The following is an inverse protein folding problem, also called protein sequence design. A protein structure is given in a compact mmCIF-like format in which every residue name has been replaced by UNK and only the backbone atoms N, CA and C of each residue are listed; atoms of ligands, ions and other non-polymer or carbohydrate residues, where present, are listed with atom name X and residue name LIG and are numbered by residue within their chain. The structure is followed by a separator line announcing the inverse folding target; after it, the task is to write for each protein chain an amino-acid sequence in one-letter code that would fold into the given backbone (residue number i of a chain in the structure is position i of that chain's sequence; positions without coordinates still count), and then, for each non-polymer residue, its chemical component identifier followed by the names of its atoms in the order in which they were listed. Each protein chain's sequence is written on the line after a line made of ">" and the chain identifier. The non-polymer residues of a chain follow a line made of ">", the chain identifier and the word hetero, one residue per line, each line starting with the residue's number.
data_IF_662505945870
#
_entry.id   IF_662505945870
#
_cell.length_a   1.000
_cell.length_b   1.000
_cell.length_c   1.000
_cell.angle_alpha   90.00
_cell.angle_beta   90.00
_cell.angle_gamma   90.00
#
_symmetry.space_group_name_H-M   'P 1'
#
loop_
_entity.id
_entity.type
_entity.pdbx_description
1 polymer ?
#
# COMPACT_ATOMS: atom_id res chain seq x y z
N UNK A 1 45.11 36.50 -23.68
CA UNK A 1 44.26 35.95 -24.00
C UNK A 1 44.50 34.64 -23.68
N UNK A 2 45.33 33.66 -23.54
CA UNK A 2 46.17 32.50 -23.34
C UNK A 2 45.44 32.20 -21.61
N UNK A 3 45.27 33.67 -20.42
CA UNK A 3 44.73 33.39 -19.42
C UNK A 3 42.93 33.20 -18.93
N UNK A 4 42.22 33.72 -19.72
CA UNK A 4 40.70 33.65 -19.85
C UNK A 4 40.62 32.23 -20.91
N UNK A 5 41.49 31.40 -21.32
CA UNK A 5 41.36 30.21 -21.62
C UNK A 5 41.52 29.28 -21.07
N UNK A 6 42.24 29.57 -20.11
CA UNK A 6 42.71 28.61 -19.14
C UNK A 6 41.57 28.68 -17.24
N UNK A 7 41.26 29.55 -17.61
CA UNK A 7 40.28 29.92 -16.43
C UNK A 7 38.65 29.34 -16.81
N UNK A 8 38.35 29.43 -18.01
CA UNK A 8 37.24 28.83 -18.36
C UNK A 8 37.15 27.41 -18.92
N UNK A 9 38.85 26.49 -18.75
CA UNK A 9 39.33 25.42 -18.78
C UNK A 9 38.67 24.68 -17.08
N UNK A 10 39.59 25.40 -16.61
CA UNK A 10 39.38 25.13 -15.22
C UNK A 10 38.21 25.13 -14.55
N UNK A 11 36.74 25.90 -15.03
CA UNK A 11 35.72 26.27 -14.57
C UNK A 11 34.53 25.21 -15.00
N UNK A 12 35.24 24.50 -16.49
CA UNK A 12 34.35 24.03 -17.03
C UNK A 12 34.72 21.98 -16.48
N UNK A 13 36.29 21.96 -15.95
CA UNK A 13 36.49 20.92 -15.59
C UNK A 13 35.74 20.54 -13.89
N UNK A 14 35.81 21.87 -13.24
CA UNK A 14 35.65 21.38 -11.68
C UNK A 14 34.15 21.83 -11.98
N UNK A 15 32.83 22.29 -12.48
CA UNK A 15 31.62 21.82 -12.96
C UNK A 15 31.37 20.32 -13.11
N UNK A 16 32.32 19.59 -13.81
CA UNK A 16 32.02 18.30 -14.39
C UNK A 16 32.16 17.49 -13.21
N UNK A 17 33.31 17.95 -12.17
CA UNK A 17 33.18 16.95 -10.92
C UNK A 17 32.29 17.12 -10.19
N UNK A 18 31.76 18.34 -10.17
CA UNK A 18 30.45 18.47 -8.96
C UNK A 18 28.95 17.43 -9.38
N UNK A 19 29.42 17.26 -10.53
CA UNK A 19 28.16 16.78 -10.82
C UNK A 19 28.47 15.32 -10.86
N UNK A 20 28.96 14.09 -10.81
CA UNK A 20 29.75 13.72 -10.38
C UNK A 20 29.65 12.66 -9.05
N UNK A 21 29.77 13.80 -8.24
CA UNK A 21 29.56 13.50 -6.56
C UNK A 21 27.94 13.54 -6.38
N UNK A 22 27.06 13.92 -6.82
CA UNK A 22 25.93 14.31 -7.17
C UNK A 22 25.15 12.98 -7.16
N UNK A 23 25.46 12.21 -8.26
CA UNK A 23 25.25 11.07 -8.22
C UNK A 23 24.62 10.32 -7.22
N UNK A 24 23.76 10.34 -6.56
CA UNK A 24 22.76 9.11 -6.00
C UNK A 24 23.40 7.91 -5.01
N UNK A 25 23.89 7.92 -3.87
CA UNK A 25 23.52 6.86 -3.38
C UNK A 25 22.29 6.25 -3.03
N UNK A 26 21.45 5.48 -3.91
CA UNK A 26 19.91 4.99 -3.06
C UNK A 26 20.62 3.82 -2.55
N UNK A 27 19.92 3.75 -1.54
CA UNK A 27 19.89 2.29 -0.53
C UNK A 27 19.20 1.53 -1.29
N UNK A 28 19.33 0.61 -1.91
CA UNK A 28 18.28 -0.34 -2.58
C UNK A 28 17.97 -1.33 -1.25
N UNK A 29 16.53 -1.41 -1.63
CA UNK A 29 15.36 -2.04 -0.32
C UNK A 29 16.37 -3.37 -0.30
N UNK A 30 16.07 -4.26 1.13
CA UNK A 30 16.44 -5.26 1.63
C UNK A 30 15.40 -6.59 0.20
N UNK A 31 16.30 -7.48 0.12
CA UNK A 31 16.04 -8.54 -1.36
C UNK A 31 14.66 -9.25 -0.59
N UNK A 32 13.84 -9.50 -1.54
CA UNK A 32 12.74 -9.75 -1.49
C UNK A 32 13.10 -11.42 -0.97
N UNK A 33 12.65 -12.09 -0.39
CA UNK A 33 12.60 -13.47 -0.19
C UNK A 33 12.10 -14.16 -1.63
N UNK A 34 13.00 -15.42 -2.15
CA UNK A 34 12.27 -16.42 -3.23
C UNK A 34 10.72 -16.83 -3.07
N UNK A 35 9.73 -16.60 -3.83
CA UNK A 35 8.78 -17.24 -3.92
C UNK A 35 8.73 -18.76 -3.81
N UNK A 36 8.37 -19.32 -2.83
CA UNK A 36 7.99 -20.89 -3.01
C UNK A 36 7.00 -21.32 -2.78
N UNK A 37 6.95 -21.82 -3.87
CA UNK A 37 5.13 -22.45 -4.25
C UNK A 37 4.62 -22.88 -2.95
N UNK A 38 3.32 -22.56 -3.04
CA UNK A 38 2.59 -23.06 -1.26
C UNK A 38 2.64 -22.76 -0.60
N UNK A 39 3.33 -21.39 -0.26
CA UNK A 39 3.57 -21.32 0.99
C UNK A 39 3.13 -19.24 1.13
N UNK A 40 2.13 -18.86 -0.14
CA UNK A 40 1.60 -17.85 -0.23
C UNK A 40 0.12 -18.03 -0.20
N UNK A 41 -0.20 -16.69 0.56
CA UNK A 41 -2.01 -16.52 0.91
C UNK A 41 -2.22 -15.55 -0.23
N UNK A 42 -3.70 -15.98 -1.01
CA UNK A 42 -4.08 -15.23 -2.06
C UNK A 42 -4.21 -14.10 -0.80
N UNK A 43 -4.50 -13.37 -2.05
CA UNK A 43 -5.16 -11.51 -1.75
C UNK A 43 -6.62 -11.63 -1.83
N UNK A 44 -7.39 -10.99 -0.49
CA UNK A 44 -8.33 -11.25 -0.72
C UNK A 44 -9.60 -10.12 -2.28
N UNK A 45 -10.27 -10.80 -2.38
CA UNK A 45 -11.14 -10.06 -3.77
C UNK A 45 -12.35 -9.85 -3.45
N UNK A 46 -12.79 -9.25 -4.89
CA UNK A 46 -14.47 -9.21 -4.93
C UNK A 46 -14.78 -7.83 -3.65
N UNK A 47 -14.26 -6.91 -3.19
CA UNK A 47 -14.48 -6.27 -2.28
C UNK A 47 -16.06 -5.04 -2.38
N UNK A 48 -17.01 -5.46 -1.36
CA UNK A 48 -18.21 -4.44 -1.37
C UNK A 48 -18.21 -3.34 -0.31
N UNK A 49 -19.17 -2.85 -0.28
CA UNK A 49 -19.66 -1.80 0.79
C UNK A 49 -20.88 -1.45 0.43
N UNK A 50 -21.63 -1.98 1.80
CA UNK A 50 -23.02 -1.84 2.14
C UNK A 50 -23.53 -0.60 2.48
N UNK A 51 -23.82 0.50 2.31
CA UNK A 51 -23.98 2.04 3.30
C UNK A 51 -24.95 1.72 4.29
N UNK A 52 -24.83 2.18 5.37
CA UNK A 52 -25.60 2.14 6.02
C UNK A 52 -26.05 3.52 6.85
N UNK A 53 -26.52 4.16 7.49
CA UNK A 53 -26.42 5.54 8.03
C UNK A 53 -25.35 6.25 9.14
N UNK A 54 -25.21 5.29 9.44
CA UNK A 54 -24.07 6.06 10.75
C UNK A 54 -22.76 4.80 10.49
N UNK A 55 -22.83 3.88 9.61
CA UNK A 55 -22.10 2.58 9.53
C UNK A 55 -21.93 1.64 8.23
N UNK A 56 -20.99 1.22 7.61
CA UNK A 56 -21.03 0.80 6.38
C UNK A 56 -20.99 -0.74 6.58
N UNK A 57 -20.92 -1.74 6.16
CA UNK A 57 -20.56 -3.24 5.99
C UNK A 57 -19.43 -3.03 4.85
N UNK A 58 -17.78 -3.47 4.80
CA UNK A 58 -17.30 -4.23 4.33
C UNK A 58 -17.00 -5.19 4.30
N UNK A 59 -17.27 -5.75 2.75
CA UNK A 59 -16.89 -7.68 2.44
C UNK A 59 -16.27 -7.94 1.76
N UNK A 60 -15.49 -8.83 1.54
CA UNK A 60 -14.94 -9.41 0.62
C UNK A 60 -15.18 -10.62 0.51
N UNK A 61 -14.37 -11.36 -0.28
CA UNK A 61 -13.90 -13.01 -0.72
C UNK A 61 -12.67 -13.31 -1.00
N UNK A 62 -12.39 -14.74 -0.85
CA UNK A 62 -11.21 -15.35 -0.58
C UNK A 62 -11.32 -16.85 -1.00
N UNK A 63 -10.67 -17.15 -2.09
CA UNK A 63 -10.32 -18.35 -2.21
C UNK A 63 -8.80 -18.79 -2.53
N UNK A 64 -8.73 -19.65 -2.25
CA UNK A 64 -7.24 -20.48 -2.13
C UNK A 64 -6.76 -20.73 -3.77
N UNK A 65 -5.92 -20.30 -4.22
CA UNK A 65 -5.27 -20.91 -5.74
C UNK A 65 -4.16 -22.20 -5.50
N UNK A 66 -4.56 -23.42 -5.79
CA UNK A 66 -4.40 -24.72 -5.45
C UNK A 66 -2.55 -24.72 -6.49
N UNK A 67 -2.47 -23.81 -7.33
CA UNK A 67 -1.04 -23.91 -7.74
C UNK A 67 -0.24 -23.00 -7.61
N UNK A 68 -0.86 -22.34 -7.05
CA UNK A 68 0.08 -20.27 -6.50
C UNK A 68 0.30 -20.22 -5.37
N UNK A 69 -1.03 -20.06 -4.77
CA UNK A 69 -1.08 -19.86 -3.20
C UNK A 69 -2.67 -20.30 -2.45
N UNK A 70 -1.75 -21.89 -1.77
CA UNK A 70 -2.82 -22.86 -1.16
C UNK A 70 -2.84 -22.90 0.46
N UNK A 71 -2.11 -21.37 0.86
CA UNK A 71 -2.16 -21.51 2.25
C UNK A 71 -3.55 -20.56 2.72
N UNK A 72 -4.58 -21.58 3.72
CA UNK A 72 -5.70 -20.78 4.26
C UNK A 72 -5.75 -19.59 4.76
N UNK A 73 -5.65 -18.73 5.18
CA UNK A 73 -5.92 -17.45 6.40
C UNK A 73 -6.51 -18.00 7.10
N UNK A 74 -5.77 -17.61 8.31
CA UNK A 74 -6.38 -17.64 10.07
C UNK A 74 -7.90 -16.55 10.24
N UNK A 75 -6.83 -15.28 9.83
CA UNK A 75 -7.29 -14.01 10.11
C UNK A 75 -7.10 -13.21 8.45
N UNK A 76 -8.40 -12.19 8.59
CA UNK A 76 -7.91 -10.84 8.04
C UNK A 76 -7.78 -9.60 8.38
N UNK A 77 -6.67 -8.47 7.98
CA UNK A 77 -6.63 -7.20 8.96
C UNK A 77 -7.56 -6.63 7.81
N UNK A 78 -8.41 -5.56 8.73
CA UNK A 78 -8.89 -4.28 7.86
C UNK A 78 -8.15 -3.17 8.02
N UNK A 79 -7.97 -2.46 7.07
CA UNK A 79 -7.12 -1.13 6.97
C UNK A 79 -7.93 0.29 6.27
N UNK A 80 -7.82 1.39 6.73
CA UNK A 80 -8.73 2.46 6.55
C UNK A 80 -7.95 3.90 6.25
N UNK A 81 -7.74 4.34 5.22
CA UNK A 81 -7.75 5.90 5.52
C UNK A 81 -8.45 6.41 4.70
N UNK A 82 -8.75 7.74 6.10
CA UNK A 82 -9.87 8.79 6.30
C UNK A 82 -9.37 10.20 5.28
N UNK A 83 -10.04 10.58 4.75
CA UNK A 83 -9.71 11.89 4.61
C UNK A 83 -11.16 12.81 4.38
N UNK A 84 -11.11 14.19 4.80
CA UNK A 84 -11.87 15.54 4.27
C UNK A 84 -12.55 15.50 2.88
N UNK A 85 -13.68 15.48 2.51
CA UNK A 85 -13.99 15.63 1.55
C UNK A 85 -13.33 16.65 0.72
N UNK A 86 -12.64 17.86 1.27
CA UNK A 86 -11.84 18.96 0.57
C UNK A 86 -10.11 18.71 0.62
N UNK A 87 -10.06 17.47 0.83
CA UNK A 87 -8.60 16.94 0.84
C UNK A 87 -8.03 17.18 -0.50
N UNK A 88 -6.45 18.10 -0.26
CA UNK A 88 -5.73 18.52 -1.56
C UNK A 88 -5.40 16.87 -1.93
N UNK A 89 -4.96 17.29 -3.48
CA UNK A 89 -4.94 16.42 -4.54
C UNK A 89 -3.04 15.73 -4.62
N UNK A 90 -2.90 14.38 -4.22
CA UNK A 90 -1.90 14.56 -4.12
C UNK A 90 -1.03 14.16 -2.76
N UNK A 91 -1.90 14.09 -1.80
CA UNK A 91 -1.85 14.53 -0.44
C UNK A 91 -1.27 13.20 -0.05
N UNK A 92 -0.02 13.03 0.46
CA UNK A 92 0.22 11.08 1.21
C UNK A 92 -1.33 10.94 2.23
N UNK A 93 -1.48 9.77 2.27
CA UNK A 93 -2.40 8.99 2.98
C UNK A 93 -2.03 7.66 3.28
N UNK A 94 -2.17 7.24 4.67
CA UNK A 94 -2.00 6.53 5.63
C UNK A 94 -3.22 5.53 5.89
N UNK A 95 -2.78 4.41 5.47
CA UNK A 95 -3.24 3.02 5.90
C UNK A 95 -2.76 2.68 7.10
N UNK A 96 -4.26 3.05 7.86
CA UNK A 96 -4.64 2.44 9.33
C UNK A 96 -4.63 1.26 9.98
N UNK A 97 -4.04 0.35 9.98
CA UNK A 97 -4.79 -1.00 10.98
C UNK A 97 -6.13 -0.69 11.35
N UNK A 98 -7.22 -1.17 11.21
CA UNK A 98 -8.36 -0.65 12.16
C UNK A 98 -9.17 -2.59 12.82
N UNK A 99 -8.79 -3.09 12.54
CA UNK A 99 -9.62 -4.35 12.73
C UNK A 99 -9.51 -5.29 12.39
N UNK A 100 -9.74 -6.83 12.82
CA UNK A 100 -8.89 -7.70 12.98
C UNK A 100 -10.20 -9.29 12.42
N UNK A 101 -10.80 -9.91 11.43
CA UNK A 101 -11.57 -10.33 11.31
C UNK A 101 -11.17 -11.91 11.37
N UNK A 102 -11.83 -12.89 12.24
CA UNK A 102 -11.39 -14.53 11.97
C UNK A 102 -12.13 -15.33 10.93
N UNK A 103 -10.87 -15.88 10.21
CA UNK A 103 -11.97 -16.49 8.62
C UNK A 103 -12.81 -18.06 9.80
N UNK A 104 -13.71 -18.08 8.74
CA UNK A 104 -14.06 -17.75 7.54
C UNK A 104 -15.32 -16.49 7.32
N UNK A 105 -14.83 -15.82 7.99
CA UNK A 105 -16.01 -14.55 8.12
C UNK A 105 -15.08 -13.58 7.29
N UNK A 106 -15.95 -12.73 6.13
CA UNK A 106 -15.71 -12.01 5.72
C UNK A 106 -16.20 -10.32 5.47
N UNK A 107 -16.72 -10.40 6.56
CA UNK A 107 -17.21 -8.87 6.77
C UNK A 107 -16.91 -7.91 8.18
N UNK A 108 -16.81 -6.67 8.02
CA UNK A 108 -16.53 -5.58 8.70
C UNK A 108 -17.12 -4.67 8.94
N UNK A 109 -17.88 -4.65 10.09
CA UNK A 109 -18.51 -3.10 10.25
C UNK A 109 -17.61 -1.65 10.81
N UNK A 110 -17.74 -0.70 10.41
CA UNK A 110 -17.25 0.32 10.54
C UNK A 110 -18.19 1.93 10.32
N UNK A 111 -18.05 2.03 11.78
CA UNK A 111 -18.65 3.75 12.41
C UNK A 111 -17.69 4.47 11.16
N UNK A 112 -18.80 5.35 10.36
CA UNK A 112 -18.76 6.33 9.68
C UNK A 112 -19.27 7.56 10.01
N UNK A 113 -18.37 8.76 9.91
CA UNK A 113 -18.49 9.77 9.82
C UNK A 113 -19.17 10.90 8.66
N UNK A 114 -20.21 11.87 8.12
CA UNK A 114 -20.63 12.48 7.15
C UNK A 114 -19.51 13.61 6.36
N UNK A 115 -18.88 13.84 5.71
CA UNK A 115 -18.25 14.85 5.49
C UNK A 115 -16.72 13.98 5.09
N UNK A 116 -16.21 12.77 4.74
CA UNK A 116 -15.02 12.11 4.89
C UNK A 116 -14.99 11.30 3.62
N UNK A 117 -14.01 11.31 3.04
CA UNK A 117 -14.16 10.00 2.04
C UNK A 117 -12.81 8.90 2.70
N UNK A 118 -13.43 7.40 2.84
CA UNK A 118 -12.86 6.30 3.28
C UNK A 118 -12.46 5.36 2.29
N UNK A 119 -10.95 5.17 2.12
CA UNK A 119 -10.35 4.35 1.73
C UNK A 119 -10.17 2.78 2.18
N UNK A 120 -10.63 1.88 1.36
CA UNK A 120 -10.58 0.46 2.49
C UNK A 120 -9.74 -0.27 1.39
N UNK A 121 -8.77 -1.40 2.09
CA UNK A 121 -8.53 -2.73 2.00
C UNK A 121 -8.18 -3.64 3.18
N UNK A 122 -7.94 -4.97 2.54
CA UNK A 122 -7.76 -5.97 3.40
C UNK A 122 -6.59 -7.09 3.09
N UNK A 123 -6.39 -7.51 3.85
CA UNK A 123 -5.21 -8.29 3.88
C UNK A 123 -5.08 -9.56 4.46
N UNK A 124 -4.72 -10.96 4.11
CA UNK A 124 -5.21 -11.86 4.45
C UNK A 124 -3.81 -12.50 5.26
N UNK A 125 -4.05 -13.23 6.41
CA UNK A 125 -3.21 -13.39 7.76
C UNK A 125 -2.96 -14.94 7.87
N UNK A 126 -2.06 -15.59 7.82
CA UNK A 126 -1.80 -17.06 8.25
C UNK A 126 -0.88 -17.32 9.83
N UNK A 127 -0.43 -18.02 9.73
CA UNK A 127 0.71 -18.49 10.49
C UNK A 127 1.95 -17.49 11.00
N UNK A 128 2.08 -17.01 12.11
CA UNK A 128 3.76 -16.47 11.93
C UNK A 128 3.45 -15.60 11.37
N UNK A 129 4.71 -15.39 10.83
CA UNK A 129 4.53 -13.62 9.72
C UNK A 129 3.80 -14.06 8.19
N UNK A 130 3.10 -15.17 7.76
CA UNK A 130 2.68 -14.73 6.70
C UNK A 130 1.38 -13.97 6.37
N UNK A 131 1.49 -13.48 5.85
CA UNK A 131 0.40 -12.49 4.92
C UNK A 131 0.71 -12.81 3.14
N UNK A 132 -0.76 -12.59 2.69
CA UNK A 132 -0.59 -11.89 1.36
C UNK A 132 -0.20 -10.54 1.00
N UNK A 133 -0.62 -10.72 -0.22
CA UNK A 133 -0.70 -9.08 -0.74
C UNK A 133 -1.97 -8.45 -0.37
N UNK A 134 -1.87 -7.02 -0.38
CA UNK A 134 -3.11 -6.05 0.36
C UNK A 134 -4.15 -6.36 -1.33
N UNK A 135 -5.73 -6.46 -0.85
CA UNK A 135 -6.60 -6.72 -2.01
C UNK A 135 -6.43 -5.09 -2.70
N UNK A 136 -7.36 -4.88 -3.62
CA UNK A 136 -7.53 -3.53 -4.40
C UNK A 136 -7.42 -2.55 -3.12
N UNK A 137 -8.12 -1.26 -3.22
CA UNK A 137 -8.68 -0.39 -2.54
C UNK A 137 -10.15 -0.09 -3.08
N UNK A 138 -10.94 0.11 -2.18
CA UNK A 138 -12.15 0.58 -2.71
C UNK A 138 -12.30 1.88 -1.93
N UNK A 139 -13.12 3.34 -2.59
CA UNK A 139 -13.02 3.80 -2.21
C UNK A 139 -14.53 4.34 -1.40
N UNK A 140 -15.23 5.01 -0.43
CA UNK A 140 -16.56 5.57 -0.43
C UNK A 140 -16.84 7.16 0.09
N UNK A 141 -17.69 7.39 -0.15
CA UNK A 141 -17.70 8.90 0.51
C UNK A 141 -19.57 9.28 0.90
N UNK A 142 -18.91 9.38 2.50
CA UNK A 142 -20.32 9.85 3.13
C UNK A 142 -20.59 11.54 3.16
N UNK A 143 -21.78 11.31 2.14
CA UNK A 143 -22.16 13.29 2.34
C UNK A 143 -23.17 13.03 3.69
#
# INVERSE_FOLDING_TARGET
>A
MKDKRAVIQSLIILSGIIILILSGCGEKGPPLAPEIKGQKIAAPVELKIIPGNKEIIFSWNHKVDNEIAVVKPKYFEIFMAKKTLEACIGCPFEFKAIGVVTAPLMEFIIKIEKGFKYYLRVQAKGEGSMRSEYSKSVKFESK
#
